data_IF_434292296610
#
_entry.id   IF_434292296610
#
_cell.length_a   1.000
_cell.length_b   1.000
_cell.length_c   1.000
_cell.angle_alpha   90.00
_cell.angle_beta   90.00
_cell.angle_gamma   90.00
#
_symmetry.space_group_name_H-M   'P 1'
#
loop_
_entity.id
_entity.type
_entity.pdbx_description
1 polymer ?
#
# COMPACT_ATOMS: atom_id res chain seq x y z
N UNK A 1 -45.32 6.23 4.00
CA UNK A 1 -44.58 5.73 2.76
C UNK A 1 -43.13 6.57 2.93
N UNK A 2 -42.65 7.49 3.70
CA UNK A 2 -41.81 8.19 3.30
C UNK A 2 -40.36 7.80 4.37
N UNK A 3 -41.02 6.95 5.95
CA UNK A 3 -40.54 6.35 6.62
C UNK A 3 -39.71 5.36 6.27
N UNK A 4 -40.35 4.50 5.44
CA UNK A 4 -39.84 3.26 4.60
C UNK A 4 -38.51 3.27 3.18
N UNK A 5 -39.06 4.37 2.96
CA UNK A 5 -38.23 4.89 1.54
C UNK A 5 -36.31 5.21 2.24
N UNK A 6 -36.46 5.75 3.28
CA UNK A 6 -35.62 6.39 4.36
C UNK A 6 -34.97 5.36 5.09
N UNK A 7 -35.73 3.95 5.20
CA UNK A 7 -35.02 2.75 5.74
C UNK A 7 -34.58 1.86 4.34
N UNK A 8 -35.14 1.96 3.33
CA UNK A 8 -34.26 1.30 2.48
C UNK A 8 -32.91 2.05 1.69
N UNK A 9 -33.14 3.34 1.54
CA UNK A 9 -31.66 4.12 1.84
C UNK A 9 -30.71 3.54 2.59
N UNK A 10 -31.21 3.58 3.98
CA UNK A 10 -29.92 3.53 4.91
C UNK A 10 -29.71 1.72 4.53
N UNK A 11 -29.86 0.64 3.70
CA UNK A 11 -29.29 -0.44 3.25
C UNK A 11 -28.36 -0.30 2.07
N UNK A 12 -28.56 1.07 1.48
CA UNK A 12 -27.46 0.85 0.52
C UNK A 12 -26.00 1.43 1.06
N UNK A 13 -25.98 2.00 1.85
CA UNK A 13 -24.23 2.62 2.32
C UNK A 13 -24.19 1.53 3.42
N UNK A 14 -22.69 1.36 2.71
CA UNK A 14 -21.36 0.64 3.48
C UNK A 14 -21.68 -0.91 4.22
N UNK A 15 -21.52 -2.01 3.30
CA UNK A 15 -20.78 -3.29 4.06
C UNK A 15 -19.32 -2.72 3.85
N UNK A 16 -18.80 -2.52 4.62
CA UNK A 16 -17.45 -1.85 5.23
C UNK A 16 -16.81 -3.34 5.43
N UNK A 17 -16.47 -3.72 3.90
CA UNK A 17 -15.94 -4.53 4.10
C UNK A 17 -14.00 -4.72 4.20
N UNK A 18 -13.44 -4.68 5.79
CA UNK A 18 -12.66 -5.26 6.25
C UNK A 18 -12.45 -6.53 5.98
N UNK A 19 -10.33 -5.62 5.11
CA UNK A 19 -10.35 -7.53 4.64
C UNK A 19 -9.55 -8.08 5.50
N UNK A 20 -9.32 -8.83 5.67
CA UNK A 20 -7.77 -9.59 6.15
C UNK A 20 -6.58 -10.04 5.49
N UNK A 21 -5.90 -10.40 5.46
CA UNK A 21 -4.43 -10.60 4.88
C UNK A 21 -4.00 -12.02 4.31
N UNK A 22 -4.15 -11.73 2.93
CA UNK A 22 -3.05 -13.49 1.97
C UNK A 22 -1.78 -13.16 1.93
N UNK A 23 -1.03 -13.06 2.91
CA UNK A 23 0.56 -12.25 2.54
C UNK A 23 1.48 -13.52 2.67
N UNK A 24 1.88 -13.42 1.09
CA UNK A 24 3.77 -13.88 0.99
C UNK A 24 5.00 -13.50 1.85
N UNK A 25 5.07 -13.67 2.65
CA UNK A 25 6.69 -13.14 3.56
C UNK A 25 8.25 -14.05 2.75
N UNK A 26 8.60 -13.70 2.07
CA UNK A 26 9.78 -14.18 1.78
C UNK A 26 11.26 -13.66 2.30
N UNK A 27 12.39 -13.68 3.17
CA UNK A 27 13.46 -13.57 3.37
C UNK A 27 14.83 -14.38 3.02
N UNK A 28 15.38 -13.32 2.02
CA UNK A 28 16.46 -13.49 1.32
C UNK A 28 17.33 -13.07 2.14
N UNK A 29 18.82 -14.01 2.67
CA UNK A 29 19.69 -14.14 2.98
C UNK A 29 21.15 -14.24 2.32
N UNK A 30 20.97 -14.69 0.93
CA UNK A 30 21.94 -14.61 0.09
C UNK A 30 22.97 -13.46 0.02
N UNK A 31 22.74 -12.27 -0.17
CA UNK A 31 24.23 -11.28 0.30
C UNK A 31 24.77 -11.44 1.74
N UNK A 32 24.13 -12.23 2.30
CA UNK A 32 25.06 -12.40 3.97
C UNK A 32 25.83 -14.24 3.69
N UNK A 33 27.04 -14.33 4.09
CA UNK A 33 28.17 -15.48 4.28
C UNK A 33 27.30 -15.62 5.46
N UNK A 34 26.44 -16.38 5.93
CA UNK A 34 26.34 -16.66 7.36
C UNK A 34 26.04 -18.25 7.19
N UNK A 35 26.75 -18.86 7.85
CA UNK A 35 26.92 -20.09 8.60
C UNK A 35 25.44 -21.00 8.92
N UNK A 36 24.44 -19.96 9.81
CA UNK A 36 23.18 -20.23 10.05
C UNK A 36 22.21 -19.91 9.27
N UNK A 37 21.98 -20.49 8.32
CA UNK A 37 20.86 -20.28 7.39
C UNK A 37 19.26 -20.91 8.19
N UNK A 38 19.59 -21.63 9.41
CA UNK A 38 18.18 -21.64 9.81
C UNK A 38 17.22 -21.12 10.37
N UNK A 39 17.97 -19.92 11.00
CA UNK A 39 17.23 -18.55 11.39
C UNK A 39 16.38 -17.76 10.59
N UNK A 40 17.06 -17.51 9.19
CA UNK A 40 15.82 -17.20 8.03
C UNK A 40 14.87 -17.58 7.60
N UNK A 41 15.04 -19.27 7.92
CA UNK A 41 14.04 -20.01 7.77
C UNK A 41 12.63 -20.02 8.67
N UNK A 42 13.62 -19.90 9.66
CA UNK A 42 12.56 -19.76 11.14
C UNK A 42 11.53 -18.13 11.04
N UNK A 43 12.84 -17.81 10.98
CA UNK A 43 11.84 -16.05 11.14
C UNK A 43 11.03 -16.13 9.57
N UNK A 44 11.16 -16.73 8.57
CA UNK A 44 10.67 -16.40 7.13
C UNK A 44 8.78 -17.21 7.82
N UNK A 45 9.16 -18.37 8.43
CA UNK A 45 7.78 -19.19 8.84
C UNK A 45 6.81 -18.20 9.95
N UNK A 46 7.45 -17.95 11.08
CA UNK A 46 7.47 -17.14 12.32
C UNK A 46 6.06 -15.72 11.87
N UNK A 47 7.80 -14.70 10.85
CA UNK A 47 6.56 -13.67 9.92
C UNK A 47 5.17 -14.08 9.35
N UNK A 48 5.29 -15.31 8.58
CA UNK A 48 3.97 -15.47 7.46
C UNK A 48 2.68 -15.99 8.52
N UNK A 49 3.17 -16.83 9.56
CA UNK A 49 2.52 -17.08 10.88
C UNK A 49 1.79 -16.15 10.86
N UNK A 50 2.59 -15.07 11.81
CA UNK A 50 2.33 -13.76 12.46
C UNK A 50 0.81 -12.79 11.19
N UNK A 51 1.33 -12.44 10.26
CA UNK A 51 0.63 -11.96 9.10
C UNK A 51 -0.50 -12.20 8.89
N UNK A 52 -0.65 -13.98 8.79
CA UNK A 52 -2.08 -14.31 7.84
C UNK A 52 -2.95 -15.09 9.31
N UNK A 53 -2.04 -15.05 10.10
CA UNK A 53 -3.15 -15.65 11.40
C UNK A 53 -3.14 -14.72 12.81
N UNK A 54 -2.99 -13.35 12.28
CA UNK A 54 -3.11 -12.37 13.28
C UNK A 54 -4.50 -11.68 12.75
N UNK A 55 -5.67 -11.47 13.69
CA UNK A 55 -6.85 -10.68 13.36
C UNK A 55 -6.60 -9.50 13.50
N UNK A 56 -6.60 -9.00 12.03
CA UNK A 56 -6.28 -7.05 12.06
C UNK A 56 -7.35 -6.93 11.90
N UNK A 57 -8.78 -6.95 12.32
CA UNK A 57 -10.05 -6.81 11.64
C UNK A 57 -10.85 -7.14 12.67
N UNK A 58 -10.86 -7.77 13.58
CA UNK A 58 -11.92 -8.73 14.38
C UNK A 58 -12.84 -9.86 12.91
N UNK A 59 -12.52 -9.81 11.80
CA UNK A 59 -13.43 -10.37 11.01
C UNK A 59 -13.02 -11.66 10.14
N UNK A 60 -14.18 -12.60 10.55
CA UNK A 60 -13.95 -13.76 9.70
C UNK A 60 -14.30 -14.15 8.40
N UNK A 61 -13.58 -14.00 7.44
CA UNK A 61 -13.54 -14.00 6.25
C UNK A 61 -12.98 -15.47 5.57
N UNK A 62 -13.45 -15.67 4.40
CA UNK A 62 -13.14 -16.88 3.31
C UNK A 62 -12.06 -16.09 2.91
N UNK A 63 -11.18 -17.03 2.03
CA UNK A 63 -9.91 -17.09 1.72
C UNK A 63 -10.04 -15.89 0.61
N UNK A 64 -10.49 -16.00 -0.36
CA UNK A 64 -10.98 -15.54 -1.52
C UNK A 64 -11.36 -13.69 -1.29
N UNK A 65 -11.93 -13.72 -0.05
CA UNK A 65 -11.91 -12.33 0.35
C UNK A 65 -10.42 -11.31 0.86
N UNK A 66 -9.86 -12.22 1.10
CA UNK A 66 -8.38 -11.45 1.83
C UNK A 66 -7.28 -11.03 0.73
N UNK A 67 -6.86 -10.17 0.92
CA UNK A 67 -6.09 -8.68 0.79
C UNK A 67 -4.60 -9.81 -0.17
N UNK A 68 -4.47 -9.71 -1.24
CA UNK A 68 -3.23 -10.69 -1.78
C UNK A 68 -2.14 -9.53 -1.97
N UNK A 69 -0.50 -9.81 -0.62
CA UNK A 69 0.37 -9.06 -0.35
C UNK A 69 1.26 -9.86 -0.64
N UNK A 70 2.50 -9.20 -0.86
CA UNK A 70 3.48 -9.98 -0.48
C UNK A 70 4.84 -8.94 0.58
N UNK A 71 5.53 -9.37 1.31
CA UNK A 71 6.50 -8.80 2.34
C UNK A 71 8.01 -9.37 1.70
N UNK A 72 8.63 -9.07 1.01
CA UNK A 72 10.23 -9.57 0.52
C UNK A 72 11.13 -9.04 1.38
N UNK A 73 11.96 -9.36 2.33
CA UNK A 73 13.17 -8.98 3.14
C UNK A 73 14.58 -9.36 2.75
N UNK A 74 15.02 -8.52 2.73
CA UNK A 74 16.37 -8.44 2.09
C UNK A 74 17.48 -8.55 3.09
N UNK A 75 18.10 -9.35 3.97
CA UNK A 75 19.06 -9.29 4.83
C UNK A 75 20.27 -8.69 4.18
N UNK A 76 20.88 -7.31 4.59
CA UNK A 76 21.73 -6.71 4.50
C UNK A 76 23.00 -7.28 5.14
N UNK A 77 22.83 -7.61 6.93
CA UNK A 77 23.86 -7.47 7.32
C UNK A 77 23.32 -8.09 8.73
N UNK A 78 24.00 -8.99 9.40
CA UNK A 78 23.86 -9.40 10.96
C UNK A 78 24.84 -9.60 12.27
N UNK A 79 24.46 -9.27 12.91
CA UNK A 79 25.37 -9.10 14.30
C UNK A 79 24.77 -9.75 15.61
N UNK A 80 24.89 -11.04 15.70
CA UNK A 80 24.37 -12.06 16.67
C UNK A 80 22.19 -11.81 15.90
N UNK A 81 21.81 -11.51 17.04
CA UNK A 81 20.23 -11.45 16.77
C UNK A 81 19.68 -10.14 16.52
N UNK A 82 20.75 -9.42 15.97
CA UNK A 82 20.45 -7.84 15.41
C UNK A 82 20.89 -8.11 14.42
N UNK A 83 19.62 -7.82 13.41
CA UNK A 83 19.63 -7.45 11.87
C UNK A 83 19.68 -6.55 11.52
N UNK A 84 19.68 -5.90 10.27
CA UNK A 84 19.73 -4.94 9.38
C UNK A 84 19.92 -5.32 7.69
N UNK A 85 18.31 -4.84 7.65
CA UNK A 85 18.04 -5.50 5.90
C UNK A 85 16.85 -4.65 5.87
N UNK A 86 16.45 -4.24 4.37
CA UNK A 86 15.41 -4.21 3.75
C UNK A 86 13.82 -4.67 3.14
N UNK A 87 12.82 -3.82 3.59
CA UNK A 87 11.49 -4.55 3.36
C UNK A 87 10.76 -3.98 1.90
N UNK A 88 10.80 -4.77 0.83
CA UNK A 88 9.27 -4.43 0.25
C UNK A 88 8.20 -4.99 0.06
N UNK A 89 7.32 -3.98 0.13
CA UNK A 89 5.89 -4.20 0.92
C UNK A 89 5.08 -4.06 -0.76
N UNK A 90 3.96 -5.22 -1.43
CA UNK A 90 3.25 -5.01 -2.03
C UNK A 90 2.05 -5.53 -1.73
N UNK A 91 0.77 -4.81 -2.44
CA UNK A 91 -0.21 -5.60 -2.61
C UNK A 91 -1.22 -5.03 -3.79
N UNK A 92 -1.93 -6.26 -3.78
CA UNK A 92 -2.94 -5.56 -5.10
C UNK A 92 -4.04 -6.16 -4.95
N UNK A 93 -4.85 -5.21 -5.48
CA UNK A 93 -6.51 -5.81 -5.89
C UNK A 93 -7.15 -6.13 -6.61
N UNK A 94 -7.55 -7.26 -6.87
CA UNK A 94 -8.62 -7.89 -7.73
C UNK A 94 -9.43 -6.88 -8.36
N UNK A 95 -9.40 -7.04 -10.29
CA UNK A 95 -10.54 -6.15 -11.08
C UNK A 95 -11.89 -6.45 -10.99
N UNK A 96 -12.80 -6.16 -11.09
CA UNK A 96 -14.13 -6.91 -10.96
C UNK A 96 -14.09 -7.14 -12.30
N UNK A 97 -15.00 -8.29 -12.42
CA UNK A 97 -15.03 -9.25 -13.62
C UNK A 97 -14.27 -9.80 -14.55
N UNK A 98 -12.39 -9.28 -13.80
CA UNK A 98 -11.38 -9.85 -14.57
C UNK A 98 -10.55 -10.54 -13.70
N UNK A 99 -9.83 -11.69 -14.49
CA UNK A 99 -8.55 -12.09 -13.86
C UNK A 99 -7.44 -11.11 -13.71
N UNK A 100 -7.27 -9.98 -14.12
CA UNK A 100 -6.27 -8.89 -13.32
C UNK A 100 -6.48 -8.62 -12.12
N UNK A 101 -5.45 -8.22 -11.64
CA UNK A 101 -5.03 -7.67 -10.16
C UNK A 101 -4.30 -6.85 -10.18
N UNK A 102 -4.81 -5.72 -10.21
CA UNK A 102 -3.98 -4.23 -9.70
C UNK A 102 -3.26 -3.91 -8.80
N UNK A 103 -2.20 -3.57 -9.17
CA UNK A 103 -1.20 -3.15 -8.28
C UNK A 103 -1.68 -1.72 -6.91
N UNK A 104 -2.11 -2.22 -6.01
CA UNK A 104 -2.10 -1.06 -4.68
C UNK A 104 -1.43 -0.14 -4.17
N UNK A 105 -0.20 -0.77 -3.59
CA UNK A 105 0.88 -0.70 -2.90
C UNK A 105 2.15 -1.17 -3.44
N UNK A 106 3.65 -0.63 -4.07
CA UNK A 106 5.08 -0.90 -4.16
C UNK A 106 5.60 0.02 -3.32
N UNK A 107 6.23 -0.63 -2.33
CA UNK A 107 7.08 0.50 -1.16
C UNK A 107 8.32 -0.32 -1.17
N UNK A 108 9.62 0.72 -1.39
CA UNK A 108 10.61 -0.21 -0.38
C UNK A 108 11.35 0.35 0.77
N UNK A 109 11.22 0.14 1.68
CA UNK A 109 11.45 0.64 3.00
C UNK A 109 12.97 -0.32 2.94
N UNK A 110 14.19 1.00 3.48
CA UNK A 110 15.24 0.55 3.52
C UNK A 110 15.69 0.54 4.88
N UNK A 111 14.68 1.50 6.00
CA UNK A 111 15.32 1.51 7.64
C UNK A 111 14.27 0.28 8.11
N UNK A 112 15.25 -1.07 7.48
CA UNK A 112 14.46 -2.20 8.66
C UNK A 112 15.76 -3.11 9.21
N UNK A 113 15.76 -2.26 10.14
CA UNK A 113 16.63 -3.23 11.66
C UNK A 113 16.00 -3.82 12.40
N UNK A 114 16.10 -4.56 12.73
CA UNK A 114 15.39 -5.40 14.00
C UNK A 114 16.22 -6.49 14.77
N UNK A 115 15.65 -6.83 15.74
CA UNK A 115 15.98 -8.18 16.98
C UNK A 115 14.82 -9.56 16.39
N UNK A 116 15.95 -10.74 16.25
CA UNK A 116 15.12 -11.56 16.59
C UNK A 116 15.70 -13.14 16.97
N UNK A 117 15.20 -13.59 17.83
CA UNK A 117 15.64 -14.87 18.46
C UNK A 117 14.71 -15.92 18.07
N UNK A 118 15.04 -17.00 17.97
CA UNK A 118 14.73 -18.16 17.11
C UNK A 118 13.14 -18.83 17.83
N UNK A 119 11.88 -18.74 17.10
CA UNK A 119 10.97 -19.37 17.93
C UNK A 119 10.70 -18.73 19.25
N UNK A 120 10.90 -17.34 19.04
CA UNK A 120 10.19 -16.25 20.13
C UNK A 120 8.75 -15.83 19.30
N UNK A 121 8.06 -16.05 20.00
CA UNK A 121 6.74 -15.63 19.45
C UNK A 121 6.41 -14.19 19.57
N UNK A 122 5.39 -13.67 17.98
CA UNK A 122 5.49 -12.23 17.47
C UNK A 122 3.92 -12.03 17.80
N UNK A 123 4.29 -11.04 18.77
CA UNK A 123 2.52 -10.75 19.56
C UNK A 123 2.67 -9.31 19.30
N UNK A 124 1.41 -9.06 18.46
CA UNK A 124 1.14 -7.67 18.30
C UNK A 124 0.18 -6.71 19.27
N UNK A 125 0.29 -5.87 19.84
CA UNK A 125 0.32 -5.00 21.18
C UNK A 125 -0.16 -3.63 20.25
N UNK A 126 -1.31 -2.66 20.07
CA UNK A 126 -1.42 -1.54 19.19
C UNK A 126 -0.89 0.05 20.10
N UNK A 127 -0.79 -0.45 21.62
CA UNK A 127 -0.85 0.56 23.00
C UNK A 127 1.04 0.36 23.15
N UNK A 128 1.69 -0.38 23.07
CA UNK A 128 3.06 -0.45 23.35
C UNK A 128 3.83 -0.90 22.31
N UNK A 129 5.03 -0.59 22.30
CA UNK A 129 6.23 -0.41 21.84
C UNK A 129 6.98 -2.56 22.13
N UNK A 130 6.77 -3.33 21.72
CA UNK A 130 7.80 -4.39 21.95
C UNK A 130 8.72 -4.51 20.94
N UNK A 131 8.73 -4.73 20.08
CA UNK A 131 9.84 -4.99 18.77
C UNK A 131 9.66 -4.47 17.57
N UNK A 132 10.54 -3.87 16.84
CA UNK A 132 10.17 -3.18 16.10
C UNK A 132 10.34 -4.37 14.64
N UNK A 133 10.55 -5.36 14.62
CA UNK A 133 10.16 -6.28 13.89
C UNK A 133 8.82 -6.33 13.17
N UNK A 134 7.75 -6.73 14.97
CA UNK A 134 6.75 -6.80 14.69
C UNK A 134 6.11 -5.14 14.69
N UNK A 135 6.66 -4.25 15.03
CA UNK A 135 6.01 -2.70 15.03
C UNK A 135 5.79 -2.80 13.08
N UNK A 136 7.02 -2.80 12.24
CA UNK A 136 7.21 -2.59 11.32
C UNK A 136 6.40 -3.56 9.90
N UNK A 137 6.37 -4.87 10.66
CA UNK A 137 5.03 -5.74 10.03
C UNK A 137 3.69 -5.00 9.80
N UNK A 138 3.61 -4.87 11.42
CA UNK A 138 2.02 -4.50 11.99
C UNK A 138 1.46 -3.43 11.17
N UNK A 139 2.44 -2.37 11.16
CA UNK A 139 2.40 -0.85 10.61
C UNK A 139 1.93 -1.40 9.03
N UNK A 140 2.97 -2.15 7.85
CA UNK A 140 2.69 -2.09 6.79
C UNK A 140 1.57 -3.01 6.67
N UNK A 141 0.87 -3.76 7.30
CA UNK A 141 -0.46 -4.72 7.38
C UNK A 141 -1.66 -3.54 7.75
N UNK A 142 -1.86 -2.68 8.53
CA UNK A 142 -2.87 -1.90 8.31
C UNK A 142 -2.65 -0.47 7.41
N UNK A 143 -1.55 -0.44 6.83
CA UNK A 143 -1.35 0.40 5.62
C UNK A 143 -2.06 -0.45 4.40
N UNK A 144 -1.57 -1.80 4.21
CA UNK A 144 -2.25 -2.26 3.29
C UNK A 144 -3.81 -2.35 3.63
N UNK A 145 -4.49 -2.85 4.68
CA UNK A 145 -5.57 -2.59 4.69
C UNK A 145 -6.26 -1.11 4.60
N UNK A 146 -5.94 -0.04 4.89
CA UNK A 146 -5.87 1.00 4.45
C UNK A 146 -5.96 1.69 2.95
N UNK A 147 -4.98 1.53 2.36
CA UNK A 147 -5.23 1.46 1.12
C UNK A 147 -5.89 0.47 0.38
N UNK A 148 -6.44 -0.50 0.87
CA UNK A 148 -6.93 -1.69 -0.14
C UNK A 148 -8.58 -1.07 -0.08
N UNK A 149 -8.66 -0.64 1.20
CA UNK A 149 -10.58 -0.08 1.23
C UNK A 149 -10.41 1.41 0.52
N UNK A 150 -9.50 1.82 1.17
CA UNK A 150 -9.63 3.60 -0.22
C UNK A 150 -10.17 2.89 -1.91
N UNK A 151 -9.40 2.17 -2.18
CA UNK A 151 -10.31 1.75 -3.59
C UNK A 151 -11.16 1.25 -3.19
N UNK A 152 -12.04 0.82 -2.84
CA UNK A 152 -13.35 0.87 -2.78
C UNK A 152 -14.18 1.95 -2.32
N UNK A 153 -14.06 2.57 -1.47
CA UNK A 153 -15.12 4.03 -0.72
C UNK A 153 -13.92 4.61 -0.77
N UNK A 154 -14.03 5.89 -1.18
CA UNK A 154 -13.22 7.33 -0.42
C UNK A 154 -13.15 7.44 0.93
N UNK A 155 -11.72 7.50 0.97
CA UNK A 155 -11.40 7.25 2.41
C UNK A 155 -12.15 6.41 3.86
N UNK A 156 -12.20 5.35 3.34
CA UNK A 156 -13.12 4.30 4.32
C UNK A 156 -12.03 3.53 4.75
N UNK A 157 -10.66 3.35 4.17
CA UNK A 157 -8.98 3.14 5.10
C UNK A 157 -8.54 3.85 6.42
N UNK A 158 -9.69 4.80 6.57
CA UNK A 158 -8.87 5.85 7.37
C UNK A 158 -8.52 5.51 8.88
N UNK A 159 -9.69 4.35 9.50
CA UNK A 159 -9.57 3.72 11.06
C UNK A 159 -8.13 2.81 11.22
N UNK A 160 -7.60 1.79 10.09
CA UNK A 160 -6.42 1.12 9.62
C UNK A 160 -5.60 1.93 9.72
N UNK A 161 -5.69 3.10 9.19
CA UNK A 161 -4.39 4.51 8.98
C UNK A 161 -4.21 5.25 10.03
N UNK A 162 -5.27 5.41 10.67
CA UNK A 162 -5.16 5.65 11.91
C UNK A 162 -4.12 4.51 13.18
N UNK A 163 -4.69 3.65 13.05
CA UNK A 163 -3.77 2.48 13.68
C UNK A 163 -2.08 2.41 13.37
N UNK A 164 -1.79 2.33 12.32
CA UNK A 164 -0.83 2.29 11.81
C UNK A 164 0.20 3.87 12.60
N UNK A 165 -0.93 5.44 12.06
CA UNK A 165 -0.40 5.93 12.63
C UNK A 165 0.20 5.86 14.44
N UNK A 166 -0.76 5.42 15.35
CA UNK A 166 -0.34 4.61 16.20
C UNK A 166 0.65 4.26 16.76
N UNK A 167 0.74 2.76 15.44
CA UNK A 167 2.22 2.12 16.28
C UNK A 167 3.35 2.93 15.57
N UNK A 168 3.15 3.79 14.34
CA UNK A 168 4.56 4.77 14.46
C UNK A 168 4.48 5.93 15.61
N UNK A 169 3.59 6.16 16.31
CA UNK A 169 3.91 7.15 17.24
C UNK A 169 4.56 6.40 18.38
N UNK A 170 4.20 5.20 19.00
CA UNK A 170 4.32 4.41 20.20
C UNK A 170 6.00 3.86 19.10
N UNK A 171 6.14 3.46 18.53
CA UNK A 171 7.49 3.21 17.75
C UNK A 171 8.76 4.16 18.03
N UNK A 172 8.30 5.39 17.80
CA UNK A 172 8.97 6.58 17.47
C UNK A 172 10.21 6.56 18.86
N UNK A 173 9.45 6.20 20.31
CA UNK A 173 10.32 6.04 21.27
C UNK A 173 12.01 5.01 20.99
N UNK A 174 11.49 4.19 20.57
CA UNK A 174 12.22 3.10 20.35
C UNK A 174 13.96 3.51 19.78
N UNK A 175 13.66 4.68 19.45
CA UNK A 175 15.54 5.14 18.23
C UNK A 175 15.56 4.19 17.21
N UNK A 176 14.60 3.25 17.11
CA UNK A 176 14.97 2.84 15.51
C UNK A 176 14.66 3.94 14.14
N UNK A 177 15.48 3.78 13.55
CA UNK A 177 15.09 4.56 12.10
C UNK A 177 13.95 4.39 11.90
N UNK A 178 12.97 5.60 11.08
CA UNK A 178 12.30 5.20 10.13
C UNK A 178 10.58 5.66 10.39
N UNK A 179 10.62 5.65 12.51
CA UNK A 179 9.86 5.80 13.27
C UNK A 179 9.88 7.86 13.50
N UNK A 180 10.65 8.45 13.17
CA UNK A 180 10.50 10.30 13.70
C UNK A 180 10.82 11.03 11.96
N UNK A 181 10.50 12.50 11.90
CA UNK A 181 10.97 13.25 10.86
C UNK A 181 11.90 13.29 10.97
N UNK A 182 13.07 13.02 11.69
CA UNK A 182 14.41 13.31 11.76
C UNK A 182 15.58 12.38 11.05
N UNK A 183 14.52 11.08 10.50
CA UNK A 183 15.03 10.04 9.67
C UNK A 183 15.53 9.84 8.43
N UNK A 184 15.33 11.24 7.63
CA UNK A 184 14.85 11.47 6.07
C UNK A 184 13.29 11.97 5.86
N UNK A 185 13.11 12.08 4.28
CA UNK A 185 11.52 12.48 4.45
C UNK A 185 10.68 11.46 3.71
N UNK A 186 11.41 10.17 3.23
CA UNK A 186 11.12 9.15 2.40
C UNK A 186 10.96 8.07 3.66
N UNK A 187 9.75 7.66 4.40
CA UNK A 187 10.42 6.84 5.61
C UNK A 187 8.89 6.80 5.96
N UNK A 188 8.61 5.55 7.21
CA UNK A 188 7.10 5.42 7.80
C UNK A 188 6.36 6.49 8.60
N UNK A 189 7.12 7.43 8.75
CA UNK A 189 6.57 8.52 9.73
C UNK A 189 5.76 9.46 8.80
N UNK A 190 6.52 9.90 7.42
CA UNK A 190 5.55 10.68 6.33
C UNK A 190 4.96 9.84 5.57
N UNK A 191 4.97 8.71 5.38
CA UNK A 191 3.91 8.07 4.51
C UNK A 191 3.03 8.13 5.46
N UNK A 192 2.52 7.91 6.33
CA UNK A 192 1.33 8.21 7.11
C UNK A 192 1.16 9.12 7.52
N UNK A 193 1.23 10.06 8.03
CA UNK A 193 1.11 11.11 8.77
C UNK A 193 0.49 12.04 7.22
N UNK A 194 1.15 11.88 5.90
CA UNK A 194 0.78 12.30 4.92
C UNK A 194 -0.53 11.76 4.20
N UNK A 195 -0.45 10.48 4.04
CA UNK A 195 -1.81 9.89 3.96
C UNK A 195 -3.34 10.21 4.98
N UNK A 196 -2.82 10.79 6.23
CA UNK A 196 -3.67 11.20 7.18
C UNK A 196 -3.76 12.00 7.00
N UNK A 197 -3.22 13.52 6.16
CA UNK A 197 -3.04 14.63 6.01
C UNK A 197 -4.02 15.30 5.01
N UNK A 198 -5.10 16.26 5.67
CA UNK A 198 -6.01 17.13 4.65
C UNK A 198 -5.01 17.53 2.90
N UNK A 199 -4.19 18.04 3.72
CA UNK A 199 -3.31 18.31 2.32
C UNK A 199 -3.14 17.10 1.35
N UNK A 200 -3.09 16.18 1.36
CA UNK A 200 -2.90 14.81 0.54
C UNK A 200 -4.06 14.06 0.46
N UNK A 201 -5.47 14.42 0.76
CA UNK A 201 -6.60 13.91 -0.13
C UNK A 201 -6.66 13.42 -1.45
N UNK A 202 -6.08 14.34 -2.13
CA UNK A 202 -6.11 14.18 -3.43
C UNK A 202 -5.75 12.80 -4.16
N UNK A 203 -4.64 12.09 -3.16
CA UNK A 203 -3.85 10.76 -3.48
C UNK A 203 -5.00 9.76 -3.32
N UNK A 204 -5.62 9.75 -1.86
CA UNK A 204 -6.49 8.85 -1.58
C UNK A 204 -7.87 9.24 -2.26
N UNK A 205 -8.19 10.16 -2.94
CA UNK A 205 -9.33 10.32 -3.96
C UNK A 205 -8.39 9.61 -5.31
N UNK A 206 -7.30 10.19 -5.94
CA UNK A 206 -7.04 9.23 -6.80
C UNK A 206 -7.62 7.87 -7.05
N UNK A 207 -6.59 7.37 -5.88
CA UNK A 207 -6.64 5.45 -5.99
C UNK A 207 -7.98 5.35 -5.77
N UNK A 208 -9.13 5.93 -5.04
CA UNK A 208 -11.13 5.24 -5.50
C UNK A 208 -10.87 5.24 -7.12
N UNK A 209 -11.11 6.60 -7.57
CA UNK A 209 -11.06 7.22 -8.78
C UNK A 209 -10.94 6.31 -9.92
N UNK A 210 -9.74 6.00 -9.65
CA UNK A 210 -8.58 5.31 -10.71
C UNK A 210 -9.03 3.49 -10.74
N UNK A 211 -9.30 3.20 -9.37
CA UNK A 211 -10.01 1.89 -9.67
C UNK A 211 -11.63 1.60 -9.89
N UNK A 212 -11.74 3.09 -9.28
CA UNK A 212 -13.74 2.22 -9.99
C UNK A 212 -13.17 2.69 -11.40
N UNK A 213 -12.54 3.16 -12.22
CA UNK A 213 -12.11 3.41 -13.54
C UNK A 213 -12.30 1.83 -14.03
N UNK A 214 -10.98 1.25 -13.21
CA UNK A 214 -10.50 0.09 -13.82
C UNK A 214 -11.79 -1.13 -13.24
N UNK A 215 -12.75 -1.25 -12.61
CA UNK A 215 -13.42 -1.91 -12.28
C UNK A 215 -14.70 -1.84 -13.48
N UNK A 216 -14.73 -0.36 -14.39
CA UNK A 216 -15.70 -0.53 -15.34
C UNK A 216 -15.16 -0.74 -17.09
N UNK A 217 -13.79 -1.44 -16.64
CA UNK A 217 -13.24 -1.50 -18.51
C UNK A 217 -13.79 -2.94 -18.69
N UNK A 218 -14.55 -3.63 -17.66
CA UNK A 218 -15.40 -5.20 -18.40
C UNK A 218 -16.49 -4.64 -19.06
N UNK A 219 -17.12 -3.22 -18.73
CA UNK A 219 -18.47 -3.11 -19.62
C UNK A 219 -17.89 -1.69 -20.81
N UNK A 220 -17.08 -0.89 -20.72
CA UNK A 220 -16.88 0.49 -21.33
C UNK A 220 -15.45 0.82 -21.10
N UNK A 221 -14.57 0.30 -22.03
CA UNK A 221 -13.35 0.27 -21.98
C UNK A 221 -12.47 1.62 -22.47
N UNK A 222 -13.86 2.90 -23.23
CA UNK A 222 -13.23 4.25 -23.35
C UNK A 222 -13.77 5.25 -22.63
N UNK A 223 -15.09 4.98 -21.91
CA UNK A 223 -15.24 5.53 -20.70
C UNK A 223 -14.38 5.13 -19.54
N UNK A 224 -13.98 3.83 -19.43
CA UNK A 224 -13.02 3.76 -18.44
C UNK A 224 -11.93 4.23 -18.28
N UNK A 225 -11.42 4.36 -19.30
CA UNK A 225 -9.58 5.15 -20.09
C UNK A 225 -10.10 6.64 -19.48
N UNK A 226 -11.22 7.44 -19.96
CA UNK A 226 -11.52 8.58 -19.52
C UNK A 226 -11.38 8.85 -18.21
N UNK A 227 -12.08 7.86 -16.99
CA UNK A 227 -12.38 7.90 -16.41
C UNK A 227 -11.04 7.73 -15.10
N UNK A 228 -10.12 6.40 -15.66
CA UNK A 228 -9.03 6.75 -15.17
C UNK A 228 -8.06 7.79 -15.31
N UNK A 229 -7.94 8.62 -16.88
CA UNK A 229 -7.59 9.98 -16.77
C UNK A 229 -7.53 11.07 -15.87
N UNK A 230 -9.03 11.16 -15.89
CA UNK A 230 -9.27 11.96 -15.11
C UNK A 230 -8.90 11.89 -13.35
N UNK A 231 -9.29 10.76 -13.13
CA UNK A 231 -8.32 10.56 -11.50
C UNK A 231 -6.92 11.09 -11.95
N UNK A 232 -6.07 10.87 -12.70
CA UNK A 232 -4.56 11.43 -12.87
C UNK A 232 -4.50 13.17 -12.47
N UNK A 233 -5.50 13.74 -12.96
CA UNK A 233 -5.20 15.03 -13.07
C UNK A 233 -5.25 15.65 -11.40
N UNK A 234 -5.91 14.79 -10.34
CA UNK A 234 -5.88 14.98 -9.17
C UNK A 234 -4.21 14.77 -8.36
N UNK A 235 -3.39 14.06 -9.00
CA UNK A 235 -2.20 14.26 -9.01
C UNK A 235 -2.16 15.87 -9.47
N UNK A 236 -1.92 15.59 -10.77
CA UNK A 236 -1.77 17.25 -10.97
C UNK A 236 -2.37 18.43 -10.18
N UNK A 237 -3.24 18.29 -9.27
CA UNK A 237 -3.85 19.32 -8.51
C UNK A 237 -2.60 19.26 -7.37
N UNK A 238 -2.37 18.10 -6.46
CA UNK A 238 -1.50 18.04 -5.20
C UNK A 238 -0.28 18.32 -5.80
N UNK A 239 0.07 18.10 -6.87
CA UNK A 239 1.46 18.97 -7.27
C UNK A 239 1.63 20.00 -7.78
N UNK A 240 0.74 21.09 -7.87
CA UNK A 240 0.57 22.42 -7.88
C UNK A 240 0.79 23.05 -6.43
N UNK A 241 0.33 22.27 -5.17
CA UNK A 241 0.34 22.52 -3.94
C UNK A 241 1.42 22.16 -3.20
N UNK A 242 1.86 21.02 -3.51
CA UNK A 242 3.45 20.04 -2.59
C UNK A 242 4.12 19.47 -3.76
N UNK A 243 4.91 20.30 -4.66
CA UNK A 243 5.47 19.45 -5.50
C UNK A 243 6.55 18.54 -4.99
N UNK A 244 6.61 17.69 -5.47
CA UNK A 244 7.89 16.44 -5.29
C UNK A 244 7.00 15.68 -3.88
N UNK A 245 5.97 15.65 -3.94
CA UNK A 245 5.42 14.43 -2.54
C UNK A 245 5.86 13.75 -2.45
N UNK A 246 5.98 12.98 -1.61
CA UNK A 246 6.65 11.65 -1.05
C UNK A 246 5.23 10.99 -1.56
N UNK A 247 4.23 10.77 -1.06
CA UNK A 247 3.11 10.30 -1.71
C UNK A 247 2.91 10.10 -3.44
N UNK A 248 3.31 11.36 -4.25
CA UNK A 248 2.88 10.69 -5.39
C UNK A 248 4.13 9.84 -5.91
N UNK A 249 5.59 9.61 -5.56
CA UNK A 249 6.29 8.92 -5.95
C UNK A 249 5.82 7.40 -5.49
N UNK A 250 5.22 7.41 -4.36
CA UNK A 250 4.98 5.89 -3.23
C UNK A 250 3.52 5.65 -4.66
N UNK A 251 2.60 5.98 -5.18
CA UNK A 251 1.56 6.32 -6.05
C UNK A 251 2.29 5.69 -7.54
N UNK A 252 2.70 6.28 -8.39
CA UNK A 252 3.59 5.53 -9.53
C UNK A 252 4.80 4.75 -9.36
N UNK A 253 5.01 4.40 -8.11
CA UNK A 253 6.12 3.03 -7.80
C UNK A 253 4.89 1.94 -8.53
N UNK A 254 4.14 2.18 -7.63
CA UNK A 254 2.44 1.23 -7.90
C UNK A 254 2.17 1.07 -9.59
N UNK A 255 2.13 2.52 -10.03
CA UNK A 255 0.97 2.50 -10.93
C UNK A 255 1.48 2.96 -12.04
N UNK A 256 2.65 3.07 -12.30
CA UNK A 256 3.29 3.63 -13.37
C UNK A 256 3.12 2.46 -14.66
N UNK A 257 3.24 0.95 -14.57
CA UNK A 257 3.49 0.20 -15.39
C UNK A 257 1.63 -0.13 -16.00
N UNK A 258 0.87 0.19 -14.78
CA UNK A 258 -0.64 -0.12 -15.07
C UNK A 258 -0.53 0.64 -16.42
N UNK A 259 -1.25 2.35 -15.52
CA UNK A 259 -0.69 3.20 -16.67
C UNK A 259 -0.77 3.51 -18.23
N UNK A 260 0.80 2.80 -17.99
CA UNK A 260 1.47 2.55 -19.84
C UNK A 260 0.29 1.45 -20.45
N UNK A 261 0.51 0.48 -20.14
CA UNK A 261 -0.34 -0.61 -20.18
C UNK A 261 -1.76 -0.11 -20.58
N UNK A 262 -2.28 0.40 -19.79
CA UNK A 262 -3.81 1.09 -20.21
C UNK A 262 -3.76 2.19 -21.78
N UNK A 263 -2.91 3.07 -21.73
CA UNK A 263 -3.20 4.31 -22.35
C UNK A 263 -1.98 3.69 -23.66
N UNK A 264 -1.44 2.64 -23.39
CA UNK A 264 -1.18 1.88 -24.99
C UNK A 264 -1.53 0.50 -25.82
N UNK A 265 -2.91 0.44 -24.96
CA UNK A 265 -4.17 -0.23 -25.62
C UNK A 265 -4.96 0.55 -26.13
N UNK A 266 -5.94 -0.63 -27.01
CA UNK A 266 -7.16 0.47 -27.63
C UNK A 266 -7.98 0.25 -26.69
N UNK A 267 -9.53 0.93 -26.89
CA UNK A 267 -9.18 2.07 -28.04
C UNK A 267 -8.89 3.46 -27.30
N UNK A 268 -8.54 4.55 -28.96
CA UNK A 268 -7.93 5.72 -28.22
C UNK A 268 -8.96 6.58 -27.91
N UNK A 269 -8.53 7.76 -27.10
CA UNK A 269 -8.11 8.67 -26.39
C UNK A 269 -7.37 9.98 -26.32
N UNK A 270 -8.41 11.18 -26.27
CA UNK A 270 -7.03 12.51 -26.32
C UNK A 270 -6.09 12.06 -25.06
N UNK A 271 -4.60 11.36 -25.13
CA UNK A 271 -4.17 12.06 -24.46
C UNK A 271 -2.71 12.50 -24.58
N UNK A 272 -2.89 13.86 -24.94
CA UNK A 272 -1.72 14.83 -24.93
C UNK A 272 -1.50 15.66 -23.63
N UNK A 273 -2.87 15.85 -23.04
CA UNK A 273 -2.59 16.63 -21.97
C UNK A 273 -2.80 15.60 -20.64
N UNK A 274 -3.21 13.95 -20.87
CA UNK A 274 -2.82 13.10 -19.92
C UNK A 274 -0.83 12.88 -20.20
N UNK A 275 -0.32 12.82 -20.90
CA UNK A 275 1.30 13.11 -21.43
C UNK A 275 2.14 13.79 -20.61
N UNK A 276 1.37 15.23 -20.81
CA UNK A 276 1.87 16.51 -19.94
C UNK A 276 2.23 16.53 -18.96
N UNK A 277 0.72 16.32 -18.58
CA UNK A 277 0.43 15.85 -17.09
C UNK A 277 1.33 14.85 -16.38
N UNK A 278 1.58 13.88 -16.93
CA UNK A 278 2.78 12.61 -16.52
C UNK A 278 3.73 12.98 -15.97
N UNK A 279 4.21 13.88 -16.88
CA UNK A 279 5.63 14.21 -17.42
C UNK A 279 6.17 15.42 -15.99
N UNK A 280 5.00 16.45 -15.99
CA UNK A 280 5.07 17.39 -15.06
C UNK A 280 5.12 16.77 -13.69
N UNK A 281 4.48 15.46 -12.76
CA UNK A 281 4.12 15.31 -11.87
C UNK A 281 4.85 13.74 -11.42
N UNK A 282 5.44 13.09 -12.46
CA UNK A 282 6.37 12.11 -12.54
C UNK A 282 7.27 11.76 -13.92
N UNK A 283 8.23 13.11 -13.46
CA UNK A 283 9.26 13.13 -14.58
C UNK A 283 10.14 11.81 -15.07
N UNK A 284 10.88 11.25 -13.59
CA UNK A 284 11.53 9.88 -13.39
C UNK A 284 10.90 9.18 -14.49
N UNK A 285 9.90 9.00 -14.49
CA UNK A 285 8.79 7.79 -15.69
C UNK A 285 8.21 8.43 -16.82
N UNK A 286 9.19 9.35 -17.61
CA UNK A 286 9.13 10.02 -18.64
C UNK A 286 9.53 8.93 -19.92
N UNK A 287 10.52 8.34 -19.37
CA UNK A 287 10.75 7.41 -20.43
C UNK A 287 9.18 6.02 -21.11
N UNK A 288 8.52 5.93 -19.85
CA UNK A 288 7.49 4.79 -19.35
C UNK A 288 6.44 5.99 -20.20
N UNK A 289 6.36 7.26 -19.91
CA UNK A 289 4.96 8.26 -20.22
C UNK A 289 5.21 8.16 -21.97
N UNK A 290 6.69 8.21 -22.62
CA UNK A 290 7.03 8.57 -24.21
C UNK A 290 6.19 7.01 -24.83
N UNK A 291 5.96 5.57 -24.06
CA UNK A 291 5.55 4.33 -24.68
C UNK A 291 3.91 4.99 -24.96
N UNK A 292 3.19 5.46 -24.32
CA UNK A 292 1.54 5.73 -24.46
C UNK A 292 1.25 6.44 -25.94
N UNK A 293 0.07 5.82 -26.60
CA UNK A 293 0.07 5.60 -27.60
C UNK A 293 -1.76 5.69 -28.10
N UNK A 294 -2.47 5.41 -27.18
CA UNK A 294 -3.69 4.79 -27.66
C UNK A 294 -4.86 5.90 -26.13
#
# INVERSE_FOLDING_TARGET
MNKLLVLFVLFLFGTVNAQQLNCTVTVNSQKINNTNQQVFKTLQTSLTEFVNKTDWTGQNLKQNEKINCSMYITILSNNSDQFSATIQVQSARPIYNSSYSSPVLNFNDKNFSFNYTEFENLIFNQNSFSSNLVSIVSFYSYVILGLDADTFVLESGSDNLEIAQNIASVAQQSGYKGWSQIDGNDNRYFLINDLLSPTYTDIRKTSFEYHSGLDMMAQDLKTAKEKIKASLFNIGKLNSVKPNAFLTRVFFDSKSDEIVSIFSGGPSINIADLTENLNRVSPLNSTKWAAIKF
#
